data_IF_700486537376
#
_entry.id   IF_700486537376
#
_cell.length_a   1.000
_cell.length_b   1.000
_cell.length_c   1.000
_cell.angle_alpha   90.00
_cell.angle_beta   90.00
_cell.angle_gamma   90.00
#
_symmetry.space_group_name_H-M   'P 1'
#
loop_
_entity.id
_entity.type
_entity.pdbx_description
1 polymer ?
#
# COMPACT_ATOMS: atom_id res chain seq x y z
N UNK A 1 -21.24 0.00 10.86
CA UNK A 1 -19.91 -0.11 11.08
C UNK A 1 -19.41 0.56 10.59
N UNK A 2 -17.83 1.38 10.86
CA UNK A 2 -17.14 2.33 9.84
C UNK A 2 -16.25 1.68 9.08
N UNK A 3 -16.27 2.38 7.26
CA UNK A 3 -15.70 2.10 6.40
C UNK A 3 -14.44 1.51 6.91
N UNK A 4 -13.08 2.45 7.51
CA UNK A 4 -12.41 2.49 7.96
C UNK A 4 -12.49 1.33 9.06
N UNK A 5 -12.83 1.14 9.91
CA UNK A 5 -12.77 -0.14 11.14
C UNK A 5 -12.60 -1.69 10.02
N UNK A 6 -13.50 -1.36 8.70
CA UNK A 6 -13.99 -2.96 8.34
C UNK A 6 -12.46 -3.21 7.34
N UNK A 7 -11.62 -2.24 6.88
CA UNK A 7 -10.80 -1.83 6.29
C UNK A 7 -9.16 -2.19 6.89
N UNK A 8 -9.20 -2.32 8.34
CA UNK A 8 -8.10 -2.35 9.06
C UNK A 8 -8.56 -4.11 9.79
N UNK A 9 -9.39 -4.25 10.16
CA UNK A 9 -10.43 -5.81 10.34
C UNK A 9 -9.96 -6.92 9.13
N UNK A 10 -9.73 -6.50 7.61
CA UNK A 10 -9.76 -6.72 6.54
C UNK A 10 -7.99 -7.02 6.59
N UNK A 11 -7.27 -5.72 6.48
CA UNK A 11 -5.87 -5.61 6.80
C UNK A 11 -5.17 -7.11 8.16
N UNK A 12 -6.09 -6.81 9.29
CA UNK A 12 -5.63 -7.76 10.32
C UNK A 12 -5.93 -9.19 10.20
N UNK A 13 -6.83 -9.36 8.99
CA UNK A 13 -7.28 -11.08 8.88
C UNK A 13 -6.25 -11.64 8.07
N UNK A 14 -5.86 -10.82 6.69
CA UNK A 14 -5.11 -11.01 5.49
C UNK A 14 -3.29 -11.62 6.31
N UNK A 15 -3.42 -10.69 7.56
CA UNK A 15 -1.71 -11.01 8.48
C UNK A 15 -1.63 -12.08 8.89
N UNK A 16 -2.99 -12.67 9.57
CA UNK A 16 -2.90 -13.93 10.70
C UNK A 16 -2.11 -14.94 10.12
N UNK A 17 -1.99 -15.57 9.15
CA UNK A 17 -0.91 -16.31 8.81
C UNK A 17 0.37 -16.37 8.64
N UNK A 18 0.74 -14.93 9.05
CA UNK A 18 2.51 -14.78 9.19
C UNK A 18 2.50 -14.66 11.01
N UNK A 19 1.33 -13.56 11.94
CA UNK A 19 1.12 -13.21 12.47
C UNK A 19 -0.03 -12.97 13.56
N UNK A 20 -0.33 -13.47 15.02
CA UNK A 20 -1.83 -13.50 15.24
C UNK A 20 -1.46 -12.20 16.27
N UNK A 21 -2.42 -11.41 16.60
CA UNK A 21 -1.73 -10.34 17.76
C UNK A 21 -3.23 -10.36 18.31
N UNK A 22 -3.11 -10.55 19.91
CA UNK A 22 -3.29 -9.75 21.12
C UNK A 22 -4.17 -8.39 20.70
N UNK A 23 -5.09 -8.46 21.49
CA UNK A 23 -5.84 -7.57 21.55
C UNK A 23 -5.39 -6.35 21.65
N UNK A 24 -4.69 -6.25 22.71
CA UNK A 24 -3.59 -4.90 23.31
C UNK A 24 -2.57 -4.69 21.89
N UNK A 25 -1.86 -5.40 21.68
CA UNK A 25 -1.00 -5.27 20.26
C UNK A 25 -1.44 -4.96 19.33
N UNK A 26 -2.96 -5.45 18.97
CA UNK A 26 -3.66 -4.90 17.52
C UNK A 26 -3.80 -3.51 17.76
N UNK A 27 -4.27 -3.32 19.25
CA UNK A 27 -4.90 -1.32 19.43
C UNK A 27 -3.76 -0.71 19.10
N UNK A 28 -2.40 -1.23 19.67
CA UNK A 28 -1.52 -0.61 19.96
C UNK A 28 -1.04 0.07 17.99
N UNK A 29 -1.03 -0.87 17.55
CA UNK A 29 -0.30 -1.20 15.45
C UNK A 29 -1.33 -0.53 15.04
N UNK A 30 -2.61 -0.59 15.26
CA UNK A 30 -3.73 0.28 14.55
C UNK A 30 -3.66 1.63 14.42
N UNK A 31 -2.88 2.27 15.41
CA UNK A 31 -3.09 3.83 15.99
C UNK A 31 -1.91 4.05 14.39
N UNK A 32 -1.35 3.41 13.81
CA UNK A 32 -0.10 3.70 12.82
C UNK A 32 -0.66 3.23 11.60
N UNK A 33 -2.15 2.83 11.78
CA UNK A 33 -2.67 2.26 10.26
C UNK A 33 -2.91 3.80 10.07
N UNK A 34 -3.86 4.02 8.46
CA UNK A 34 -4.09 5.14 7.69
C UNK A 34 -4.88 4.67 6.33
N UNK A 35 -6.37 4.45 6.63
CA UNK A 35 -6.83 4.54 5.57
C UNK A 35 -7.03 5.63 4.70
N UNK A 36 -6.64 5.56 3.21
CA UNK A 36 -6.64 6.29 1.84
C UNK A 36 -7.46 6.05 0.86
N UNK A 37 -8.18 6.56 0.24
CA UNK A 37 -8.72 5.98 -1.27
C UNK A 37 -8.22 7.01 -2.14
N UNK A 38 -8.47 6.68 -3.27
CA UNK A 38 -7.36 6.96 -4.58
C UNK A 38 -8.67 7.12 -5.72
N UNK A 39 -8.57 7.94 -6.44
CA UNK A 39 -9.74 8.10 -7.89
C UNK A 39 -9.08 6.90 -8.47
N UNK A 40 -9.56 6.14 -9.93
CA UNK A 40 -8.81 5.72 -11.13
C UNK A 40 -7.77 6.90 -11.18
N UNK A 41 -6.93 6.31 -12.27
CA UNK A 41 -5.39 7.38 -12.56
C UNK A 41 -5.04 7.80 -11.54
N UNK A 42 -5.18 8.09 -10.38
CA UNK A 42 -4.61 8.88 -9.02
C UNK A 42 -3.60 8.07 -8.74
N UNK A 43 -2.40 8.91 -8.67
CA UNK A 43 -0.73 8.14 -8.34
C UNK A 43 -0.83 8.02 -6.66
N UNK A 44 -0.29 6.97 -6.32
CA UNK A 44 0.34 6.28 -5.12
C UNK A 44 1.35 7.41 -4.86
N UNK A 45 2.06 7.19 -5.55
CA UNK A 45 3.29 7.69 -5.45
C UNK A 45 3.88 7.84 -6.91
N UNK A 46 3.85 9.58 -6.99
CA UNK A 46 5.15 10.11 -8.82
C UNK A 46 6.43 9.43 -8.30
N UNK A 47 6.78 9.40 -9.89
CA UNK A 47 8.10 9.54 -9.46
C UNK A 47 9.31 10.32 -9.91
N UNK A 48 10.30 10.07 -9.18
CA UNK A 48 11.16 11.20 -8.08
C UNK A 48 10.75 11.85 -6.88
N UNK A 49 9.85 10.88 -6.33
CA UNK A 49 9.30 10.94 -4.73
C UNK A 49 9.55 10.25 -4.04
N UNK A 50 10.49 10.70 -2.66
CA UNK A 50 10.42 9.61 -1.68
C UNK A 50 9.25 9.09 -1.10
N UNK A 51 9.41 7.41 -1.47
CA UNK A 51 8.40 6.28 -0.94
C UNK A 51 8.24 6.50 0.82
N UNK A 52 7.42 7.02 1.41
CA UNK A 52 7.61 6.64 2.60
C UNK A 52 6.51 5.50 3.44
N UNK A 53 5.67 5.07 2.70
CA UNK A 53 4.35 4.22 2.98
C UNK A 53 4.87 2.65 2.30
N UNK A 54 4.05 1.56 3.24
CA UNK A 54 3.79 0.42 2.30
C UNK A 54 2.61 0.19 2.47
N UNK A 55 1.64 0.07 1.55
CA UNK A 55 0.05 0.22 1.75
C UNK A 55 -0.28 -1.25 1.47
N UNK A 56 -1.39 -1.51 1.94
CA UNK A 56 -2.53 -2.80 1.89
C UNK A 56 -3.41 -2.65 1.02
N UNK A 57 -4.02 -2.93 -0.54
CA UNK A 57 -4.67 -2.97 -1.00
C UNK A 57 -6.18 -3.35 -0.60
N UNK A 58 -6.68 -2.76 -0.08
CA UNK A 58 -8.33 -3.14 0.54
C UNK A 58 -9.58 -3.34 -0.14
N UNK A 59 -9.40 -2.52 -1.04
CA UNK A 59 -10.35 -2.81 -3.06
C UNK A 59 -9.35 -1.93 -3.86
N UNK A 60 -9.97 -2.34 -4.99
CA UNK A 60 -9.04 -1.88 -6.37
C UNK A 60 -7.89 -2.31 -7.01
N UNK A 61 -7.19 -1.63 -7.60
CA UNK A 61 -5.33 -2.07 -7.66
C UNK A 61 -4.91 -0.94 -8.26
N UNK A 62 -3.92 -1.25 -8.19
CA UNK A 62 -2.15 -0.22 -8.40
C UNK A 62 -1.27 -0.75 -9.43
N UNK A 63 -1.03 -0.45 -10.87
CA UNK A 63 -0.13 -0.33 -11.69
C UNK A 63 1.42 -0.04 -10.97
N UNK A 64 2.34 -0.56 -11.04
CA UNK A 64 3.50 -0.13 -10.86
C UNK A 64 4.17 -0.02 -12.55
N UNK A 65 4.66 1.09 -12.89
CA UNK A 65 4.91 1.79 -14.37
C UNK A 65 5.83 2.23 -14.59
N UNK A 66 7.02 2.52 -15.73
CA UNK A 66 8.37 3.25 -15.78
C UNK A 66 7.89 3.72 -17.20
N UNK A 67 8.85 5.59 -17.40
CA UNK A 67 8.47 5.70 -18.58
C UNK A 67 10.41 5.60 -19.10
N UNK A 68 10.29 5.20 -20.42
CA UNK A 68 11.27 4.54 -21.22
C UNK A 68 11.25 5.29 -22.87
N UNK A 69 12.05 6.37 -22.77
CA UNK A 69 11.84 6.95 -24.67
C UNK A 69 10.53 7.35 -24.83
N UNK A 70 9.65 7.86 -23.49
CA UNK A 70 8.68 8.82 -23.80
C UNK A 70 7.13 7.97 -23.27
N UNK A 71 7.23 6.54 -23.63
CA UNK A 71 6.85 5.72 -23.01
C UNK A 71 6.48 5.13 -21.97
N UNK A 72 5.20 5.07 -21.52
CA UNK A 72 5.05 4.25 -20.07
C UNK A 72 4.97 2.41 -20.40
N UNK A 73 5.91 1.73 -19.64
CA UNK A 73 6.06 0.71 -19.31
C UNK A 73 5.66 -0.07 -18.16
N UNK A 74 4.17 -0.95 -18.37
CA UNK A 74 4.12 -0.97 -16.82
C UNK A 74 4.51 -2.41 -16.86
N UNK A 75 5.53 -2.58 -15.80
CA UNK A 75 5.97 -3.62 -15.19
C UNK A 75 4.94 -4.74 -14.02
N UNK A 76 4.19 -4.72 -13.53
CA UNK A 76 3.29 -5.35 -12.80
C UNK A 76 2.03 -4.87 -12.22
N UNK A 77 1.03 -4.99 -11.35
CA UNK A 77 -0.29 -4.74 -11.18
C UNK A 77 -0.41 -5.51 -9.61
N UNK A 78 -0.55 -4.83 -8.49
CA UNK A 78 -0.81 -5.33 -7.55
C UNK A 78 -2.79 -4.53 -7.71
N UNK A 79 -3.21 -6.27 -6.75
CA UNK A 79 -4.73 -6.45 -6.89
C UNK A 79 -5.12 -6.38 -5.37
N UNK A 80 -6.59 -6.57 -5.13
CA UNK A 80 -6.96 -6.47 -4.00
C UNK A 80 -6.20 -7.73 -3.09
N UNK A 81 -5.86 -7.19 -1.65
CA UNK A 81 -5.51 -8.04 -0.81
C UNK A 81 -3.86 -8.42 -0.53
N UNK A 82 -3.12 -7.82 -1.73
CA UNK A 82 -1.80 -7.45 -2.00
C UNK A 82 -1.02 -5.87 -0.83
N UNK A 83 0.45 -6.21 -1.16
CA UNK A 83 0.87 -5.36 -0.39
C UNK A 83 1.41 -4.42 -1.76
N UNK A 84 1.81 -3.14 -1.73
CA UNK A 84 2.14 -2.22 -2.48
C UNK A 84 2.89 -1.04 -2.55
N UNK A 85 4.01 -0.94 -2.82
CA UNK A 85 5.07 0.45 -2.07
C UNK A 85 5.79 0.75 -3.55
N UNK A 86 6.37 1.37 -3.54
CA UNK A 86 7.54 1.65 -4.07
C UNK A 86 8.72 1.66 -3.39
N UNK A 87 9.04 0.17 -3.20
CA UNK A 87 9.92 -0.51 -2.03
C UNK A 87 10.98 0.06 -1.91
N UNK A 88 12.09 -0.07 -3.50
CA UNK A 88 13.26 0.49 -3.07
C UNK A 88 13.59 1.47 -2.31
N UNK A 89 13.13 2.74 -3.01
CA UNK A 89 12.28 4.03 -2.41
C UNK A 89 12.49 3.85 -1.49
N UNK A 90 11.13 3.36 -0.40
CA UNK A 90 10.53 2.94 0.86
C UNK A 90 12.19 2.57 1.75
N UNK A 91 12.60 1.54 1.32
CA UNK A 91 13.74 1.24 2.02
C UNK A 91 15.07 1.83 2.30
N UNK A 92 14.92 2.54 0.83
CA UNK A 92 16.58 3.37 0.81
C UNK A 92 15.96 4.52 1.31
N UNK A 93 15.19 5.50 1.28
CA UNK A 93 14.48 6.38 1.85
C UNK A 93 15.16 7.63 0.35
N UNK A 94 15.01 7.18 -0.69
CA UNK A 94 15.48 8.26 -1.63
C UNK A 94 14.19 7.71 -2.65
N UNK A 95 14.65 8.78 -3.53
CA UNK A 95 13.85 8.60 -4.96
C UNK A 95 13.33 7.68 -5.50
N UNK A 96 11.97 7.32 -5.79
CA UNK A 96 12.01 6.08 -6.85
C UNK A 96 12.09 6.59 -8.35
N UNK A 97 12.06 5.72 -9.08
CA UNK A 97 12.11 5.82 -10.58
C UNK A 97 10.62 5.06 -10.82
#
# INVERSE_FOLDING_TARGET
MDQIESSFNLFRKSIEKFIVFEEEEWQLFRQHLQHKTLKKKEFLIEAGQVCNEICFIVSGSVRFYHVKDGEEITGYFCLDHELVSSYKSFLTRQPGT
#
